data_IF_034708534381
#
_entry.id   IF_034708534381
#
_cell.length_a   1.000
_cell.length_b   1.000
_cell.length_c   1.000
_cell.angle_alpha   90.00
_cell.angle_beta   90.00
_cell.angle_gamma   90.00
#
_symmetry.space_group_name_H-M   'P 1'
#
loop_
_entity.id
_entity.type
_entity.pdbx_description
1 polymer ?
#
# COMPACT_ATOMS: atom_id res chain seq x y z
N UNK A 1 21.94 10.51 -14.74
CA UNK A 1 21.32 9.51 -14.05
C UNK A 1 20.35 9.44 -13.74
N UNK A 2 19.35 8.24 -13.93
CA UNK A 2 17.71 8.96 -13.76
C UNK A 2 17.40 8.43 -12.32
N UNK A 3 17.07 9.70 -11.02
CA UNK A 3 17.11 8.80 -9.87
C UNK A 3 15.53 8.50 -9.64
N UNK A 4 14.66 7.95 -10.47
CA UNK A 4 13.49 7.71 -10.73
C UNK A 4 13.16 6.39 -9.88
N UNK A 5 12.90 5.54 -8.45
CA UNK A 5 12.21 4.56 -7.78
C UNK A 5 11.44 3.96 -8.94
N UNK A 6 10.69 4.59 -9.70
CA UNK A 6 9.70 4.01 -10.03
C UNK A 6 9.56 5.24 -11.42
N UNK A 7 9.20 3.78 -13.05
CA UNK A 7 9.19 4.63 -14.41
C UNK A 7 8.42 3.56 -14.89
N UNK A 8 6.74 4.11 -15.46
CA UNK A 8 5.85 3.56 -16.14
C UNK A 8 5.94 4.13 -17.07
N UNK A 9 5.70 3.60 -18.06
CA UNK A 9 5.71 3.58 -19.70
C UNK A 9 4.49 3.30 -20.96
N UNK A 10 3.95 3.87 -21.23
CA UNK A 10 3.22 2.96 -22.27
C UNK A 10 1.69 2.45 -21.60
N UNK A 11 1.81 2.89 -20.84
CA UNK A 11 0.57 2.23 -19.44
C UNK A 11 -0.97 2.23 -20.28
N UNK A 12 -0.79 1.23 -20.75
CA UNK A 12 -2.86 0.81 -21.58
C UNK A 12 -3.08 -0.39 -21.00
N UNK A 13 -4.86 -0.17 -20.42
CA UNK A 13 -5.31 -0.91 -19.87
C UNK A 13 -6.98 -0.91 -20.01
N UNK A 14 -7.59 -1.84 -20.56
CA UNK A 14 -8.90 -1.82 -21.56
C UNK A 14 -9.61 -2.92 -20.86
N UNK A 15 -10.98 -2.65 -20.16
CA UNK A 15 -12.23 -3.38 -19.74
C UNK A 15 -13.33 -3.39 -20.37
N UNK A 16 -13.73 -4.99 -21.26
CA UNK A 16 -14.70 -5.09 -22.03
C UNK A 16 -14.76 -3.61 -22.80
N UNK A 17 -14.01 -3.48 -23.92
CA UNK A 17 -14.31 -2.15 -24.73
C UNK A 17 -14.47 -0.74 -24.31
N UNK A 18 -14.34 -0.67 -23.04
CA UNK A 18 -14.05 0.44 -22.44
C UNK A 18 -12.49 0.70 -21.65
N UNK A 19 -11.68 2.30 -22.56
CA UNK A 19 -10.22 2.13 -22.20
C UNK A 19 -10.16 2.69 -21.45
N UNK A 20 -9.32 2.37 -20.30
CA UNK A 20 -9.52 2.94 -18.78
C UNK A 20 -8.00 4.41 -18.80
N UNK A 21 -7.23 3.22 -19.17
CA UNK A 21 -5.56 3.98 -19.42
C UNK A 21 -4.97 3.89 -21.07
N UNK A 22 -4.51 5.18 -21.57
CA UNK A 22 -3.95 4.83 -22.82
C UNK A 22 -2.83 5.60 -22.80
N UNK A 23 -1.55 4.94 -23.34
CA UNK A 23 -0.26 5.10 -23.25
C UNK A 23 -0.05 6.51 -22.00
N UNK A 24 -0.11 5.74 -20.90
CA UNK A 24 0.13 6.03 -19.63
C UNK A 24 1.77 6.03 -19.14
N UNK A 25 2.06 7.32 -19.05
CA UNK A 25 3.36 7.36 -18.43
C UNK A 25 3.41 8.30 -16.75
N UNK A 26 3.87 7.47 -16.21
CA UNK A 26 3.98 8.46 -14.61
C UNK A 26 6.03 7.38 -14.18
N UNK A 27 6.24 8.57 -13.36
CA UNK A 27 8.18 8.50 -13.33
C UNK A 27 7.52 9.35 -11.66
N UNK A 28 8.26 8.92 -10.65
CA UNK A 28 8.77 9.30 -8.92
C UNK A 28 10.23 8.99 -8.91
N UNK A 29 10.37 9.90 -8.16
CA UNK A 29 12.02 9.77 -7.87
C UNK A 29 12.18 9.43 -6.40
N UNK A 30 13.09 8.71 -5.85
CA UNK A 30 13.38 8.25 -4.49
C UNK A 30 13.15 9.44 -3.39
N UNK A 31 12.73 9.23 -2.32
CA UNK A 31 12.06 10.47 -1.44
C UNK A 31 11.12 11.40 -1.67
N UNK A 32 10.21 11.48 -2.95
CA UNK A 32 9.35 12.26 -3.53
C UNK A 32 8.59 12.04 -3.19
N UNK A 33 7.22 12.91 -2.96
CA UNK A 33 5.89 12.95 -2.78
C UNK A 33 5.42 13.54 -3.61
N UNK A 34 4.36 12.46 -4.50
CA UNK A 34 3.87 12.56 -6.07
C UNK A 34 2.32 12.79 -5.79
N UNK A 35 1.52 13.52 -6.29
CA UNK A 35 0.46 13.70 -6.23
C UNK A 35 -0.23 12.90 -7.68
N UNK A 36 -0.75 12.48 -8.16
CA UNK A 36 -1.92 11.91 -9.03
C UNK A 36 -2.86 12.88 -8.86
N UNK A 37 -3.39 13.92 -10.11
CA UNK A 37 -4.71 14.47 -9.76
C UNK A 37 -5.15 14.14 -10.97
N UNK A 38 -6.37 14.32 -11.40
CA UNK A 38 -7.68 14.61 -12.05
C UNK A 38 -9.35 14.29 -11.81
N UNK A 39 -10.12 14.03 -12.51
CA UNK A 39 -11.28 13.93 -12.16
C UNK A 39 -11.60 12.49 -12.28
N UNK A 40 -12.80 12.56 -11.03
CA UNK A 40 -13.71 10.93 -10.62
C UNK A 40 -13.73 10.14 -12.32
N UNK A 41 -12.87 8.68 -12.30
CA UNK A 41 -12.97 8.01 -13.64
C UNK A 41 -11.89 8.16 -14.62
N UNK A 42 -10.89 9.17 -14.31
CA UNK A 42 -9.89 9.85 -15.37
C UNK A 42 -8.64 8.38 -15.10
N UNK A 43 -9.00 7.59 -14.08
CA UNK A 43 -8.33 5.95 -14.35
C UNK A 43 -7.15 6.21 -13.00
N UNK A 44 -6.94 7.09 -12.13
CA UNK A 44 -6.24 7.14 -11.35
C UNK A 44 -6.15 5.80 -10.71
N UNK A 45 -6.80 5.36 -10.10
CA UNK A 45 -7.15 4.17 -9.32
C UNK A 45 -6.91 3.40 -9.83
N UNK A 46 -7.20 2.76 -11.51
CA UNK A 46 -6.28 1.79 -12.39
C UNK A 46 -5.29 2.21 -12.57
N UNK A 47 -4.36 3.00 -12.56
CA UNK A 47 -3.29 3.03 -12.86
C UNK A 47 -2.43 2.26 -11.30
N UNK A 48 -2.93 3.17 -10.33
CA UNK A 48 -2.39 2.35 -8.69
C UNK A 48 -2.70 0.67 -8.83
N UNK A 49 -3.71 0.30 -9.30
CA UNK A 49 -4.30 -0.76 -9.30
C UNK A 49 -2.97 -1.81 -10.23
N UNK A 50 -2.49 -1.16 -11.59
CA UNK A 50 -2.01 -1.70 -12.46
C UNK A 50 -0.26 -1.96 -11.10
N UNK A 51 0.03 -0.97 -11.29
CA UNK A 51 1.07 0.01 -10.41
C UNK A 51 1.06 -1.80 -8.66
N UNK A 52 0.13 -2.14 -8.08
CA UNK A 52 -0.14 -2.71 -6.78
C UNK A 52 -0.12 -4.13 -7.85
N UNK A 53 -0.04 -4.61 -8.45
CA UNK A 53 -0.43 -6.08 -9.34
C UNK A 53 -1.70 -6.29 -8.90
N UNK A 54 -3.11 -5.61 -8.70
CA UNK A 54 -4.26 -5.89 -8.74
C UNK A 54 -4.83 -6.20 -10.16
N UNK A 55 -3.92 -5.81 -11.03
CA UNK A 55 -4.00 -6.39 -12.39
C UNK A 55 -3.04 -6.78 -12.79
N UNK A 56 -2.88 -7.93 -12.50
CA UNK A 56 -1.12 -8.50 -13.13
C UNK A 56 -1.22 -8.29 -14.97
N UNK A 57 0.29 -8.27 -15.18
CA UNK A 57 0.54 -8.84 -16.21
C UNK A 57 0.41 -10.34 -16.53
N UNK A 58 -0.10 -10.39 -17.69
CA UNK A 58 -0.24 -9.65 -19.03
C UNK A 58 -1.63 -8.91 -19.36
N UNK A 59 -2.15 -8.81 -18.35
CA UNK A 59 -3.72 -7.67 -18.29
C UNK A 59 -3.32 -6.27 -18.49
N UNK A 60 -2.16 -5.61 -18.86
CA UNK A 60 -2.32 -4.13 -19.50
C UNK A 60 -1.09 -4.33 -19.89
N UNK A 61 -0.87 -3.13 -21.08
CA UNK A 61 0.21 -3.27 -21.58
C UNK A 61 1.51 -2.32 -21.41
N UNK A 62 2.17 -1.88 -21.75
CA UNK A 62 3.48 -0.66 -21.38
C UNK A 62 4.32 -1.55 -20.67
N UNK A 63 5.32 -0.72 -20.16
CA UNK A 63 6.70 -0.99 -18.93
C UNK A 63 6.85 -0.74 -17.84
N UNK A 64 6.94 -1.52 -16.43
CA UNK A 64 6.85 -1.15 -15.32
C UNK A 64 8.51 -1.04 -15.10
N UNK A 65 9.49 -0.07 -14.67
CA UNK A 65 11.05 -0.36 -14.03
C UNK A 65 10.27 0.23 -12.66
N UNK A 66 10.84 -0.72 -11.53
CA UNK A 66 10.78 -0.14 -10.14
C UNK A 66 12.44 -1.05 -9.68
N UNK A 67 12.82 -0.08 -8.85
CA UNK A 67 14.30 -0.18 -8.80
C UNK A 67 15.45 -0.23 -9.72
N UNK A 68 15.09 0.57 -10.61
CA UNK A 68 16.24 0.27 -12.17
C UNK A 68 15.61 -1.41 -12.84
N UNK A 69 15.00 -1.96 -12.60
CA UNK A 69 14.41 -3.43 -13.07
C UNK A 69 13.13 -3.31 -13.67
N UNK A 70 12.90 -4.15 -15.11
CA UNK A 70 11.89 -3.87 -15.60
C UNK A 70 10.86 -5.16 -14.24
N UNK A 71 9.69 -4.70 -13.98
CA UNK A 71 8.51 -6.06 -13.31
C UNK A 71 7.42 -6.16 -13.96
N UNK A 72 7.30 -7.42 -13.48
CA UNK A 72 5.97 -7.87 -14.18
C UNK A 72 5.27 -8.36 -12.73
N UNK A 73 4.53 -7.59 -12.62
CA UNK A 73 3.18 -8.41 -11.25
C UNK A 73 2.76 -9.51 -11.85
N UNK A 74 3.09 -10.79 -11.07
CA UNK A 74 1.66 -11.35 -11.01
C UNK A 74 0.62 -11.41 -10.36
N UNK A 75 0.81 -10.71 -9.10
CA UNK A 75 -0.26 -10.47 -8.00
C UNK A 75 0.54 -9.64 -7.00
N UNK A 76 -0.78 -8.89 -6.17
CA UNK A 76 -0.54 -8.17 -4.96
C UNK A 76 0.96 -8.58 -4.36
N UNK A 77 0.80 -9.92 -3.86
CA UNK A 77 2.36 -10.43 -3.24
C UNK A 77 3.71 -9.92 -3.93
N UNK A 78 3.93 -10.12 -5.21
CA UNK A 78 4.86 -9.52 -6.05
C UNK A 78 5.54 -8.42 -5.89
N UNK A 79 4.38 -7.09 -5.44
CA UNK A 79 4.80 -5.85 -5.35
C UNK A 79 4.86 -5.37 -3.98
N UNK A 80 4.29 -6.34 -2.80
CA UNK A 80 4.01 -5.72 -1.68
C UNK A 80 5.90 -6.29 -0.85
N UNK A 81 6.20 -7.87 -1.46
CA UNK A 81 7.69 -8.16 -1.53
C UNK A 81 8.73 -7.42 -1.98
N UNK A 82 8.48 -6.47 -2.86
CA UNK A 82 9.68 -5.34 -3.36
C UNK A 82 9.01 -4.19 -2.48
N UNK A 83 8.61 -3.57 -1.27
CA UNK A 83 7.80 -2.67 -0.43
C UNK A 83 6.92 -1.87 -1.51
N UNK A 84 6.28 -2.15 -2.23
CA UNK A 84 5.31 -1.51 -2.98
C UNK A 84 3.45 -1.60 -2.12
N UNK A 85 3.74 -0.73 -1.39
CA UNK A 85 2.25 -1.01 -0.34
C UNK A 85 1.24 -0.04 -0.95
N UNK A 86 0.07 -0.39 -0.91
CA UNK A 86 -0.85 0.67 -1.52
C UNK A 86 -2.26 0.73 -0.31
N UNK A 87 -2.63 1.44 0.29
CA UNK A 87 -3.91 1.81 1.46
C UNK A 87 -4.75 2.52 0.11
N UNK A 88 -5.78 1.50 0.12
CA UNK A 88 -7.32 1.50 -0.03
C UNK A 88 -8.48 2.54 0.49
N UNK A 89 -9.07 3.59 -0.25
CA UNK A 89 -10.13 4.25 0.53
C UNK A 89 -10.67 3.39 1.61
N UNK A 90 -11.26 2.10 1.04
CA UNK A 90 -12.21 1.12 2.33
C UNK A 90 -11.34 0.61 3.14
N UNK A 91 -11.46 1.11 4.79
CA UNK A 91 -10.16 0.96 5.86
C UNK A 91 -10.54 -1.03 5.96
N UNK A 92 -9.13 -1.77 5.67
CA UNK A 92 -9.01 -3.31 5.92
C UNK A 92 -8.61 -3.49 7.31
N UNK A 93 -9.26 -2.71 8.05
CA UNK A 93 -9.04 -3.33 9.28
C UNK A 93 -10.64 -4.27 9.79
N UNK A 94 -9.92 -4.93 11.08
CA UNK A 94 -11.07 -6.21 10.99
C UNK A 94 -11.35 -5.46 12.58
N UNK A 95 -12.62 -5.07 12.69
CA UNK A 95 -13.33 -4.17 14.10
C UNK A 95 -13.15 -4.38 15.55
N UNK A 96 -13.33 -5.97 15.10
CA UNK A 96 -12.98 -6.79 16.95
C UNK A 96 -11.61 -7.15 17.06
N UNK A 97 -11.07 -6.50 16.66
CA UNK A 97 -9.53 -7.16 16.66
C UNK A 97 -8.57 -5.43 17.01
N UNK A 98 -7.67 -5.98 18.33
CA UNK A 98 -7.15 -4.59 18.81
C UNK A 98 -6.10 -4.14 17.65
N UNK A 99 -5.60 -2.61 17.67
CA UNK A 99 -4.25 -2.08 16.79
C UNK A 99 -3.52 -3.25 16.95
N UNK A 100 -2.77 -4.04 17.68
CA UNK A 100 -1.52 -4.68 17.39
C UNK A 100 -2.06 -5.68 17.00
N UNK A 101 -2.96 -6.76 16.87
CA UNK A 101 -3.93 -7.54 15.85
C UNK A 101 -3.88 -7.00 14.77
N UNK A 102 -4.34 -5.98 14.28
CA UNK A 102 -4.58 -5.39 13.02
C UNK A 102 -3.29 -5.26 12.38
N UNK A 103 -2.23 -4.66 12.81
CA UNK A 103 -0.85 -4.29 12.18
C UNK A 103 -0.45 -5.55 11.87
N UNK A 104 -0.30 -6.37 12.51
CA UNK A 104 0.18 -7.50 12.30
C UNK A 104 -0.51 -8.90 11.94
N UNK A 105 -1.22 -8.96 11.26
CA UNK A 105 -2.76 -9.66 10.66
C UNK A 105 -2.22 -10.49 9.49
N UNK A 106 -1.61 -11.59 9.96
CA UNK A 106 -1.31 -12.24 8.62
C UNK A 106 0.51 -12.94 8.34
N UNK A 107 0.99 -11.29 9.45
CA UNK A 107 2.68 -11.50 9.54
C UNK A 107 2.96 -11.37 11.16
N UNK A 108 2.25 -12.06 11.64
CA UNK A 108 2.46 -12.55 13.54
C UNK A 108 3.66 -12.36 14.19
N UNK A 109 4.44 -11.48 14.98
CA UNK A 109 5.55 -12.09 15.99
C UNK A 109 5.72 -12.66 16.71
N UNK A 110 6.09 -13.87 15.83
CA UNK A 110 6.18 -15.53 16.52
C UNK A 110 7.30 -15.93 16.36
N UNK A 111 7.55 -16.68 17.45
CA UNK A 111 8.73 -17.98 17.32
C UNK A 111 8.55 -19.00 17.51
N UNK A 112 8.90 -19.86 17.22
CA UNK A 112 8.42 -21.64 17.12
C UNK A 112 6.97 -21.89 17.21
N UNK A 113 5.76 -21.21 16.54
CA UNK A 113 5.04 -21.22 16.28
C UNK A 113 4.12 -20.64 16.99
N UNK A 114 4.53 -20.07 18.35
CA UNK A 114 3.87 -19.01 19.49
C UNK A 114 4.26 -17.27 19.20
N UNK A 115 2.49 -16.96 18.84
CA UNK A 115 2.81 -15.30 18.88
C UNK A 115 3.97 -14.54 20.06
N UNK A 116 4.63 -13.55 19.53
CA UNK A 116 5.35 -12.90 20.63
C UNK A 116 4.40 -11.43 21.34
N UNK A 117 3.67 -11.84 21.91
CA UNK A 117 2.57 -10.28 22.10
C UNK A 117 3.46 -9.34 22.85
N UNK A 118 4.43 -9.65 23.62
CA UNK A 118 5.26 -8.63 24.13
C UNK A 118 5.93 -8.05 23.05
N UNK A 119 6.60 -8.26 22.37
CA UNK A 119 7.04 -7.84 20.79
C UNK A 119 6.54 -7.25 20.13
N UNK A 120 4.87 -7.85 20.07
CA UNK A 120 4.03 -7.20 19.05
C UNK A 120 3.50 -6.20 19.35
N UNK A 121 3.27 -5.53 21.18
CA UNK A 121 3.00 -4.36 21.49
C UNK A 121 3.88 -3.34 21.36
N UNK A 122 5.71 -3.94 21.49
CA UNK A 122 6.46 -2.96 21.05
C UNK A 122 6.19 -2.11 19.91
N UNK A 123 6.48 -3.02 19.29
CA UNK A 123 6.83 -2.67 18.08
C UNK A 123 5.73 -2.19 17.73
N UNK A 124 4.38 -2.18 17.71
CA UNK A 124 3.05 -1.27 17.50
C UNK A 124 3.01 0.10 17.72
N UNK A 125 3.47 0.19 19.89
CA UNK A 125 3.59 1.69 19.63
C UNK A 125 4.98 2.32 19.17
N UNK A 126 5.69 1.80 18.58
CA UNK A 126 7.04 2.78 17.78
C UNK A 126 6.36 2.86 16.22
N UNK A 127 5.66 1.85 16.09
CA UNK A 127 4.62 2.31 15.06
C UNK A 127 3.57 3.29 15.02
N UNK A 128 2.97 3.67 16.18
CA UNK A 128 1.72 4.34 16.17
C UNK A 128 2.48 5.55 16.68
N UNK A 129 3.63 5.74 17.20
CA UNK A 129 4.75 7.10 17.49
C UNK A 129 5.01 7.49 16.26
N UNK A 130 5.09 6.77 15.18
CA UNK A 130 5.35 7.37 13.51
C UNK A 130 4.33 7.92 13.40
N UNK A 131 3.09 8.03 13.75
CA UNK A 131 2.09 8.32 12.82
C UNK A 131 1.47 9.55 13.75
N UNK A 132 1.73 9.33 15.09
CA UNK A 132 1.25 10.75 16.02
C UNK A 132 -0.08 9.84 16.39
N UNK A 133 -0.27 8.54 16.68
CA UNK A 133 -1.33 8.20 17.90
C UNK A 133 -0.42 7.76 19.23
N UNK A 134 -1.18 7.92 19.76
CA UNK A 134 -0.68 7.53 21.10
C UNK A 134 -1.46 6.81 22.03
N UNK A 135 -2.64 6.02 21.03
CA UNK A 135 -3.73 4.85 21.56
C UNK A 135 -2.54 3.76 22.24
N UNK A 136 -3.48 2.93 23.29
CA UNK A 136 -2.72 1.72 23.31
C UNK A 136 -2.80 0.93 22.18
N UNK A 137 -1.64 -0.37 21.98
CA UNK A 137 -1.94 -1.73 21.10
C UNK A 137 -2.96 -2.40 21.32
N UNK A 138 -3.41 -2.80 22.85
CA UNK A 138 -4.41 -3.73 23.08
C UNK A 138 -5.69 -2.47 22.84
N UNK A 139 -6.19 -1.51 22.52
CA UNK A 139 -7.25 -0.99 22.33
C UNK A 139 -8.09 -1.26 20.84
N UNK A 140 -9.28 -1.97 20.79
CA UNK A 140 -10.07 -2.39 19.55
C UNK A 140 -10.08 -1.22 18.26
N UNK A 141 -9.99 -1.73 17.33
CA UNK A 141 -10.79 -0.44 16.24
C UNK A 141 -12.05 -0.25 16.49
N UNK A 142 -13.37 -1.09 16.94
CA UNK A 142 -14.45 -0.35 17.31
C UNK A 142 -14.35 1.28 18.39
N UNK A 143 -13.14 1.30 18.65
CA UNK A 143 -13.15 2.04 19.95
C UNK A 143 -12.59 3.51 19.54
N UNK A 144 -11.77 3.09 18.33
CA UNK A 144 -11.54 4.74 17.75
C UNK A 144 -11.91 4.94 16.76
N UNK A 145 -12.30 6.96 16.88
CA UNK A 145 -12.81 7.16 15.26
C UNK A 145 -11.99 6.64 13.77
N UNK A 146 -12.66 6.99 12.78
CA UNK A 146 -12.34 6.82 11.28
C UNK A 146 -11.45 7.48 11.38
N UNK A 147 -11.10 9.02 11.71
CA UNK A 147 -9.28 9.55 11.29
C UNK A 147 -8.24 8.41 12.43
N UNK A 148 -8.09 7.83 13.07
CA UNK A 148 -7.18 7.15 14.10
C UNK A 148 -7.03 6.04 13.12
N UNK A 149 -8.34 5.47 12.35
CA UNK A 149 -8.37 4.20 11.99
C UNK A 149 -7.47 4.17 10.38
N UNK A 150 -7.66 5.22 10.09
CA UNK A 150 -6.52 5.70 9.03
C UNK A 150 -5.54 5.53 9.32
N UNK A 151 -5.02 6.11 10.28
CA UNK A 151 -3.51 6.31 11.27
C UNK A 151 -3.41 4.86 11.50
N UNK A 152 -4.09 4.23 12.04
CA UNK A 152 -3.44 2.84 11.98
C UNK A 152 -3.39 1.90 10.54
N UNK A 153 -4.18 1.89 9.67
CA UNK A 153 -3.72 1.58 8.37
C UNK A 153 -2.65 2.08 7.78
N UNK A 154 -2.05 3.35 8.05
CA UNK A 154 -0.69 3.97 7.55
C UNK A 154 0.54 3.11 8.51
N UNK A 155 0.36 2.70 9.62
CA UNK A 155 0.96 2.04 10.55
C UNK A 155 1.00 0.14 10.62
N UNK A 156 -0.18 0.26 10.03
CA UNK A 156 0.04 -1.37 9.46
C UNK A 156 0.82 -1.23 8.03
N UNK A 157 0.64 -0.45 7.36
CA UNK A 157 1.66 -0.44 5.79
C UNK A 157 3.35 0.12 6.08
N UNK A 158 3.26 0.71 7.22
CA UNK A 158 4.76 0.63 7.61
C UNK A 158 5.28 -0.41 8.49
N UNK A 159 4.58 -1.10 8.93
CA UNK A 159 5.35 -2.37 9.82
C UNK A 159 6.34 -3.35 8.75
N UNK A 160 5.40 -3.51 7.59
CA UNK A 160 5.74 -3.79 5.87
C UNK A 160 7.38 -2.86 5.87
N UNK A 161 8.18 -3.73 4.93
CA UNK A 161 9.66 -3.08 4.67
C UNK A 161 9.18 -1.69 3.03
N UNK A 162 8.39 -0.36 3.70
CA UNK A 162 7.75 0.23 2.67
C UNK A 162 8.83 1.10 1.89
N UNK A 163 9.10 0.69 0.60
CA UNK A 163 10.09 1.74 -0.41
C UNK A 163 9.16 2.86 -1.23
N UNK A 164 7.74 2.21 -1.62
CA UNK A 164 6.67 2.96 -2.07
C UNK A 164 5.82 3.04 -1.89
N UNK A 165 5.03 4.14 -0.99
CA UNK A 165 3.40 3.74 -0.26
C UNK A 165 2.89 4.81 -0.93
N UNK A 166 1.24 3.80 -1.55
CA UNK A 166 0.25 4.50 -2.40
C UNK A 166 -0.66 4.74 -1.69
N UNK A 167 -1.11 6.14 -1.46
CA UNK A 167 -2.75 6.51 -0.70
C UNK A 167 -3.41 6.60 -2.29
N UNK A 168 -4.59 6.07 -2.06
CA UNK A 168 -5.56 5.76 -2.69
C UNK A 168 -6.95 6.67 -2.69
N UNK A 169 -6.85 7.86 -3.23
CA UNK A 169 -7.74 8.77 -2.20
C UNK A 169 -7.86 8.76 -0.44
N UNK A 170 -6.90 9.47 0.05
CA UNK A 170 -7.12 9.22 1.87
C UNK A 170 -8.16 10.80 1.58
N UNK A 171 -9.07 10.21 2.86
CA UNK A 171 -9.99 11.10 3.20
C UNK A 171 -9.56 12.05 4.68
#
# INVERSE_FOLDING_TARGET
>A
MDDAILDMRGITKRFHGVTALENVNLSVRAGEIHAVVGENGAGKSTLMKVLSGVYPHPEYGGEIRYLGQERRFAGIHDSEQLGIIIIHQELALVPLLSIAENIFLGNEQAKHGVIDWTLAHRKTRELLAKVGLKESPATLITDIGVGKQQLVEIAKALSKEVKLLILDEPT
#
